data_IF_169463330961
#
_entry.id   IF_169463330961
#
_cell.length_a   1.000
_cell.length_b   1.000
_cell.length_c   1.000
_cell.angle_alpha   90.00
_cell.angle_beta   90.00
_cell.angle_gamma   90.00
#
_symmetry.space_group_name_H-M   'P 1'
#
loop_
_entity.id
_entity.type
_entity.pdbx_description
1 polymer ?
#
# COMPACT_ATOMS: atom_id res chain seq x y z
N UNK A 1 20.45 2.99 21.57
CA UNK A 1 20.33 3.74 20.62
C UNK A 1 18.46 3.09 19.77
N UNK A 2 17.70 4.54 19.80
CA UNK A 2 16.01 4.00 19.60
C UNK A 2 15.77 4.27 18.29
N UNK A 3 15.86 3.22 17.60
CA UNK A 3 15.52 2.97 16.31
C UNK A 3 14.72 3.91 15.99
N UNK A 4 14.61 4.97 15.81
CA UNK A 4 13.90 6.29 14.71
C UNK A 4 12.94 5.11 13.57
N UNK A 5 11.50 4.61 14.26
CA UNK A 5 10.71 4.12 13.77
C UNK A 5 10.61 5.41 12.27
N UNK A 6 10.66 4.93 10.84
CA UNK A 6 10.21 5.94 9.92
C UNK A 6 8.53 5.99 10.10
N UNK A 7 8.14 7.19 9.20
CA UNK A 7 6.92 7.64 9.42
C UNK A 7 5.68 6.49 8.55
N UNK A 8 4.99 6.30 8.69
CA UNK A 8 4.11 5.60 7.95
C UNK A 8 3.21 5.81 7.51
N UNK A 9 2.62 5.69 6.50
CA UNK A 9 1.25 6.51 5.23
C UNK A 9 0.26 5.63 4.94
N UNK A 10 -0.83 5.32 5.22
CA UNK A 10 -1.72 4.76 4.17
C UNK A 10 -2.21 5.57 3.14
N UNK A 11 -1.99 4.72 2.15
CA UNK A 11 -2.20 5.59 0.76
C UNK A 11 -3.10 4.73 -0.33
N UNK A 12 -4.23 5.67 -0.57
CA UNK A 12 -5.20 5.15 -1.06
C UNK A 12 -4.96 5.13 -2.67
N UNK A 13 -4.75 4.20 -3.68
CA UNK A 13 -5.09 3.89 -4.79
C UNK A 13 -6.63 3.87 -5.56
N UNK A 14 -6.54 4.03 -6.84
CA UNK A 14 -7.82 3.74 -7.46
C UNK A 14 -7.24 3.63 -8.91
N UNK A 15 -7.65 2.07 -9.34
CA UNK A 15 -7.44 1.82 -10.34
C UNK A 15 -8.10 2.16 -11.49
N UNK A 16 -7.76 1.64 -13.03
CA UNK A 16 -8.60 2.37 -14.31
C UNK A 16 -10.48 2.05 -14.20
N UNK A 17 -10.34 1.21 -14.04
CA UNK A 17 -11.35 -0.48 -13.31
C UNK A 17 -12.75 0.55 -12.42
N UNK A 18 -11.93 1.33 -11.56
CA UNK A 18 -12.77 2.27 -10.45
C UNK A 18 -12.27 1.48 -9.41
N UNK A 19 -12.02 0.35 -9.38
CA UNK A 19 -11.38 -0.34 -8.23
C UNK A 19 -10.66 0.51 -7.34
N UNK A 20 -10.81 0.23 -5.96
CA UNK A 20 -10.24 0.80 -5.10
C UNK A 20 -8.97 -0.07 -3.77
N UNK A 21 -7.99 0.02 -3.72
CA UNK A 21 -6.62 -0.45 -3.20
C UNK A 21 -5.72 0.11 -2.17
N UNK A 22 -5.73 -0.42 -0.65
CA UNK A 22 -5.21 0.77 0.14
C UNK A 22 -3.96 0.30 0.67
N UNK A 23 -2.59 0.82 0.05
CA UNK A 23 -1.39 0.07 0.35
C UNK A 23 -0.68 1.05 1.84
N UNK A 24 0.29 0.19 2.18
CA UNK A 24 0.89 0.86 3.26
C UNK A 24 2.28 1.26 3.22
N UNK A 25 2.42 2.64 2.58
CA UNK A 25 3.98 2.91 2.41
C UNK A 25 4.70 3.22 4.28
N UNK A 26 6.00 2.79 3.86
CA UNK A 26 6.76 2.99 5.48
C UNK A 26 7.82 4.32 4.91
N UNK A 27 7.78 4.96 5.03
CA UNK A 27 9.15 6.10 4.94
C UNK A 27 9.19 7.57 4.50
N UNK A 28 9.63 8.63 4.09
CA UNK A 28 9.38 9.87 4.42
C UNK A 28 8.86 10.50 3.15
N UNK A 29 7.46 11.61 3.07
CA UNK A 29 6.90 12.33 2.08
C UNK A 29 7.74 12.76 1.32
N UNK A 30 8.97 12.38 0.88
CA UNK A 30 10.05 12.94 -0.68
C UNK A 30 9.29 12.64 -2.01
N UNK A 31 8.97 13.76 -2.84
CA UNK A 31 8.12 13.67 -3.92
C UNK A 31 9.11 12.97 -5.19
N UNK A 32 9.19 11.65 -5.56
CA UNK A 32 9.65 10.69 -6.34
C UNK A 32 10.06 9.84 -5.78
N UNK A 33 11.33 9.59 -4.37
CA UNK A 33 11.57 8.27 -3.80
C UNK A 33 10.02 7.25 -3.26
N UNK A 34 8.80 8.82 -2.54
CA UNK A 34 7.30 8.01 -2.15
C UNK A 34 7.08 7.88 -3.22
N UNK A 35 6.62 8.26 -4.89
CA UNK A 35 5.88 7.74 -5.61
C UNK A 35 6.69 6.44 -6.72
N UNK A 36 7.94 5.96 -6.23
CA UNK A 36 8.24 4.98 -6.72
C UNK A 36 7.98 3.66 -5.56
N UNK A 37 8.08 3.78 -4.05
CA UNK A 37 7.98 3.20 -3.33
C UNK A 37 6.04 3.05 -3.28
N UNK A 38 5.15 3.22 -3.93
CA UNK A 38 3.89 3.65 -3.79
C UNK A 38 3.63 2.75 -4.92
N UNK A 39 4.62 3.03 -6.20
CA UNK A 39 4.26 2.03 -7.59
C UNK A 39 4.69 0.21 -7.27
N UNK A 40 6.21 0.61 -6.14
CA UNK A 40 6.01 -1.00 -6.32
C UNK A 40 4.84 -1.53 -5.57
N UNK A 41 4.33 -0.67 -4.78
CA UNK A 41 3.20 -1.70 -3.67
C UNK A 41 2.49 -1.87 -4.59
N UNK A 42 1.65 -0.73 -5.18
CA UNK A 42 0.50 -1.34 -6.19
C UNK A 42 1.04 -1.76 -7.46
N UNK A 43 2.19 -2.19 -7.81
CA UNK A 43 2.46 -3.22 -8.40
C UNK A 43 2.10 -4.79 -7.46
N UNK A 44 2.38 -4.82 -6.47
CA UNK A 44 2.41 -6.17 -5.79
C UNK A 44 1.00 -6.41 -5.38
N UNK A 45 0.68 -5.36 -5.13
CA UNK A 45 -1.51 -5.22 -4.83
C UNK A 45 -2.05 -5.91 -6.32
N UNK A 46 -1.05 -5.19 -7.30
CA UNK A 46 -2.09 -5.62 -8.30
C UNK A 46 -1.83 -6.86 -9.28
N UNK A 47 -0.68 -7.39 -8.76
CA UNK A 47 -0.15 -8.64 -9.07
C UNK A 47 -1.32 -9.85 -8.17
N UNK A 48 -1.52 -9.82 -7.04
CA UNK A 48 -2.44 -10.28 -6.25
C UNK A 48 -3.64 -10.37 -6.50
N UNK A 49 -4.16 -9.04 -7.19
CA UNK A 49 -5.42 -9.22 -7.69
C UNK A 49 -5.72 -9.97 -8.84
N UNK A 50 -4.67 -9.89 -9.90
CA UNK A 50 -4.57 -10.43 -10.77
C UNK A 50 -4.80 -12.42 -11.03
N UNK A 51 -3.98 -12.48 -10.18
CA UNK A 51 -4.04 -14.02 -10.05
C UNK A 51 -5.34 -14.75 -9.03
N UNK A 52 -6.68 -13.47 -8.67
CA UNK A 52 -7.67 -14.00 -8.02
C UNK A 52 -8.57 -13.48 -9.64
N UNK A 53 -7.95 -12.94 -10.51
CA UNK A 53 -9.18 -12.25 -11.43
C UNK A 53 -8.12 -12.42 -13.17
N UNK A 54 -8.12 -13.64 -13.33
CA UNK A 54 -7.30 -14.00 -14.17
C UNK A 54 -7.85 -13.13 -15.67
N UNK A 55 -9.20 -12.32 -15.88
CA UNK A 55 -9.36 -11.42 -16.88
C UNK A 55 -8.47 -10.29 -16.73
N UNK A 56 -8.12 -9.93 -15.64
CA UNK A 56 -7.83 -8.24 -15.54
C UNK A 56 -6.62 -8.25 -16.65
N UNK A 57 -6.75 -7.28 -17.24
CA UNK A 57 -5.06 -6.79 -18.54
C UNK A 57 -3.83 -7.07 -17.42
N UNK A 58 -3.03 -7.10 -18.48
CA UNK A 58 -0.94 -7.07 -17.75
C UNK A 58 -0.90 -6.15 -17.36
N UNK A 59 -1.44 -4.82 -18.01
CA UNK A 59 -1.16 -3.75 -16.52
C UNK A 59 -2.60 -2.57 -16.61
N UNK A 60 -2.53 -1.76 -15.32
CA UNK A 60 -3.53 -1.51 -15.13
C UNK A 60 -2.88 -0.07 -14.07
N UNK A 61 -3.44 0.95 -15.04
CA UNK A 61 -3.35 2.43 -14.34
C UNK A 61 -3.66 2.63 -13.25
N UNK A 62 -3.24 3.47 -12.31
CA UNK A 62 -4.03 3.59 -11.78
C UNK A 62 -3.31 5.43 -10.83
N UNK A 63 -4.64 5.54 -10.03
CA UNK A 63 -3.93 7.11 -9.41
C UNK A 63 -3.99 6.86 -7.90
N UNK A 64 -3.38 7.97 -7.48
CA UNK A 64 -3.17 7.86 -5.81
C UNK A 64 -3.94 9.02 -5.30
N UNK A 65 -5.40 8.76 -4.69
CA UNK A 65 -5.88 9.80 -4.40
C UNK A 65 -5.55 10.41 -2.96
N UNK A 66 -5.37 9.81 -2.37
CA UNK A 66 -4.88 10.19 -0.33
C UNK A 66 -3.53 9.18 -0.08
N UNK A 67 -3.03 10.48 0.86
CA UNK A 67 -1.86 10.09 1.85
C UNK A 67 -2.39 10.56 3.15
N UNK A 68 -2.41 9.64 4.20
CA UNK A 68 -3.14 9.44 5.16
C UNK A 68 -2.06 8.87 6.26
N UNK A 69 -1.44 9.83 7.14
CA UNK A 69 -0.22 9.43 8.20
C UNK A 69 -1.17 7.98 9.47
N UNK A 70 -0.53 7.36 9.50
CA UNK A 70 -0.87 5.97 10.24
C UNK A 70 -0.11 6.70 11.76
N UNK A 71 -0.93 6.79 12.69
CA UNK A 71 -0.23 6.66 13.78
C UNK A 71 0.05 5.39 14.25
N UNK A 72 1.43 5.33 14.61
CA UNK A 72 1.95 4.17 15.49
C UNK A 72 1.41 4.69 16.94
N UNK A 73 0.48 4.37 16.92
CA UNK A 73 0.00 4.11 18.67
C UNK A 73 1.29 2.68 19.43
N UNK A 74 1.86 3.00 20.09
CA UNK A 74 3.02 1.71 20.48
C UNK A 74 2.59 0.89 21.75
N UNK A 75 1.13 0.42 21.30
CA UNK A 75 0.42 0.12 21.98
C UNK A 75 -0.06 -1.02 21.80
N UNK A 76 -0.37 -1.50 20.44
CA UNK A 76 -0.55 -3.04 19.65
C UNK A 76 0.38 -3.48 19.15
N UNK A 77 1.15 -4.56 19.28
CA UNK A 77 1.67 -5.20 18.60
C UNK A 77 0.45 -6.81 18.79
N UNK A 78 -0.56 -6.89 18.34
CA UNK A 78 -1.30 -7.52 17.85
C UNK A 78 -0.99 -8.45 16.51
N UNK A 79 -0.70 -9.02 15.63
CA UNK A 79 -0.43 -9.83 14.92
C UNK A 79 -0.58 -9.61 13.60
N UNK A 80 0.10 -8.69 12.16
CA UNK A 80 -0.20 -8.54 11.15
C UNK A 80 -0.99 -9.77 10.82
N UNK A 81 -2.23 -9.91 10.61
CA UNK A 81 -3.33 -10.79 9.89
C UNK A 81 -3.34 -10.25 8.93
N UNK A 82 -2.23 -10.88 7.91
CA UNK A 82 -2.27 -10.66 6.01
C UNK A 82 -3.87 -10.87 5.79
N UNK A 83 -5.08 -10.28 5.98
CA UNK A 83 -5.68 -10.77 5.74
C UNK A 83 -6.93 -9.76 4.44
N UNK A 84 -6.60 -10.36 3.03
CA UNK A 84 -7.20 -9.39 1.97
C UNK A 84 -8.37 -9.18 1.99
N UNK A 85 -9.30 -8.47 2.94
CA UNK A 85 -10.80 -8.37 3.00
C UNK A 85 -11.32 -8.38 1.48
N UNK A 86 -12.32 -8.90 0.86
CA UNK A 86 -12.77 -8.35 -0.47
C UNK A 86 -12.86 -7.20 -0.91
N UNK A 87 -13.03 -6.25 -0.41
CA UNK A 87 -13.20 -4.42 -0.06
C UNK A 87 -11.72 -3.77 0.16
N UNK A 88 -10.61 -4.44 0.78
CA UNK A 88 -9.30 -4.08 1.28
C UNK A 88 -8.31 -4.83 0.83
N UNK A 89 -7.63 -4.79 -0.24
CA UNK A 89 -5.98 -5.24 -0.46
C UNK A 89 -5.59 -4.24 0.68
N UNK A 90 -4.88 -4.75 1.63
CA UNK A 90 -3.93 -4.16 2.31
C UNK A 90 -2.46 -4.67 2.41
N UNK A 91 -2.23 -4.00 0.69
CA UNK A 91 -0.54 -4.50 0.74
C UNK A 91 0.71 -3.47 1.68
N UNK A 92 1.37 -4.10 2.30
CA UNK A 92 2.49 -3.39 3.27
C UNK A 92 3.70 -3.84 2.73
N UNK A 93 4.92 -3.12 2.21
CA UNK A 93 6.38 -3.05 2.06
C UNK A 93 7.19 -2.59 2.68
N UNK A 94 7.83 -3.03 3.67
CA UNK A 94 9.20 -1.74 4.31
C UNK A 94 10.12 -1.65 3.29
N UNK A 95 10.64 -0.18 2.93
CA UNK A 95 11.52 0.53 2.44
C UNK A 95 12.87 0.18 3.25
N UNK A 96 13.38 -0.49 2.69
CA UNK A 96 15.27 -0.65 3.38
C UNK A 96 15.78 0.59 3.55
#
# INVERSE_FOLDING_TARGET
MTASSLPQWQVVLRWDDGARSTVRYTGRLWVGAMSQGVHQLAVACYAQRQAREPGLPEHMPYLILSFTPLQLDTASALPMISGCRPDECVCSVKAC
#
